data_IF_637560625707
#
_entry.id   IF_637560625707
#
_cell.length_a   1.000
_cell.length_b   1.000
_cell.length_c   1.000
_cell.angle_alpha   90.00
_cell.angle_beta   90.00
_cell.angle_gamma   90.00
#
_symmetry.space_group_name_H-M   'P 1'
#
loop_
_entity.id
_entity.type
_entity.pdbx_description
1 polymer ?
#
# COMPACT_ATOMS: atom_id res chain seq x y z
N UNK A 1 22.16 0.71 -8.05
CA UNK A 1 21.88 0.40 -7.33
C UNK A 1 22.22 0.38 -6.57
N UNK A 2 21.79 -0.41 -6.30
CA UNK A 2 21.68 -0.15 -5.75
C UNK A 2 21.79 -1.12 -5.06
N UNK A 3 21.98 -0.74 -4.65
CA UNK A 3 21.74 -1.07 -3.81
C UNK A 3 22.09 -1.26 -3.45
N UNK A 4 21.91 -1.61 -3.36
CA UNK A 4 22.14 -1.43 -2.44
C UNK A 4 22.52 -1.42 -1.76
N UNK A 5 22.24 -1.66 -1.83
CA UNK A 5 22.32 -1.63 -0.69
C UNK A 5 22.36 -2.10 -0.62
N UNK A 6 22.00 -2.23 -0.01
CA UNK A 6 22.12 -1.82 0.68
C UNK A 6 22.07 -2.11 0.90
N UNK A 7 21.89 -1.46 1.23
CA UNK A 7 22.22 -1.83 1.59
C UNK A 7 21.88 -2.16 2.00
N UNK A 8 21.78 -1.49 2.41
CA UNK A 8 21.75 -1.65 2.85
C UNK A 8 21.48 -2.32 3.42
N UNK A 9 21.55 -1.74 4.06
CA UNK A 9 21.21 -2.15 4.01
C UNK A 9 20.56 -1.74 4.75
N UNK A 10 21.09 -1.98 5.28
CA UNK A 10 20.91 -1.73 5.57
C UNK A 10 20.84 -1.72 5.67
N UNK A 11 20.67 -2.31 5.51
CA UNK A 11 20.42 -1.84 6.62
C UNK A 11 20.06 -1.87 6.66
N UNK A 12 20.04 -1.47 6.89
CA UNK A 12 19.58 -0.99 7.98
C UNK A 12 19.52 -0.87 7.72
N UNK A 13 19.38 -1.12 8.21
CA UNK A 13 18.99 -0.75 9.05
C UNK A 13 18.45 -0.49 9.23
N UNK A 14 18.46 -0.37 9.33
CA UNK A 14 17.89 -0.42 9.82
C UNK A 14 17.81 0.02 10.42
N UNK A 15 17.77 -0.37 10.54
CA UNK A 15 16.95 0.13 11.50
C UNK A 15 16.69 0.11 11.54
N UNK A 16 16.38 0.34 11.77
CA UNK A 16 15.87 0.50 12.68
C UNK A 16 15.64 0.82 12.37
N UNK A 17 15.34 0.80 12.98
CA UNK A 17 14.70 1.22 13.56
C UNK A 17 13.93 1.28 13.67
N UNK A 18 14.12 1.76 14.15
CA UNK A 18 13.39 1.45 14.69
C UNK A 18 12.18 2.03 14.57
N UNK A 19 12.39 2.29 15.12
CA UNK A 19 12.04 2.50 15.41
C UNK A 19 11.37 2.69 15.67
N UNK A 20 11.03 2.66 15.69
CA UNK A 20 10.08 3.33 16.21
C UNK A 20 9.55 2.86 16.66
N UNK A 21 9.32 2.51 17.31
CA UNK A 21 8.94 1.72 17.80
C UNK A 21 7.17 2.35 17.12
N UNK A 22 7.44 2.40 16.84
CA UNK A 22 6.29 2.61 16.40
C UNK A 22 5.13 1.85 16.80
N UNK A 23 4.33 1.95 17.42
CA UNK A 23 3.10 1.45 17.59
C UNK A 23 2.76 0.65 17.03
N UNK A 24 3.29 0.07 16.05
CA UNK A 24 2.61 -0.55 14.79
C UNK A 24 3.36 -2.04 15.18
N UNK A 25 3.30 -3.48 15.31
CA UNK A 25 4.29 -4.40 15.22
C UNK A 25 4.17 -5.07 14.02
N UNK A 26 3.19 -4.38 12.77
CA UNK A 26 3.01 -4.66 11.37
C UNK A 26 4.28 -3.85 10.85
N UNK A 27 4.98 -4.86 9.76
CA UNK A 27 5.81 -3.87 8.57
C UNK A 27 5.55 -5.14 7.20
N UNK A 28 5.63 -4.31 6.43
CA UNK A 28 5.87 -4.62 4.81
C UNK A 28 6.93 -5.90 4.92
N UNK A 29 6.84 -7.01 3.95
CA UNK A 29 7.59 -8.06 3.18
C UNK A 29 7.53 -7.68 2.12
N UNK A 30 9.24 -7.55 1.56
CA UNK A 30 8.91 -7.49 0.24
C UNK A 30 10.46 -7.15 -0.08
N UNK A 31 10.44 -6.63 -1.31
CA UNK A 31 11.62 -5.63 -2.07
C UNK A 31 11.72 -4.68 -3.06
N UNK A 32 12.82 -3.73 -2.93
CA UNK A 32 12.57 -2.76 -3.68
C UNK A 32 11.87 -1.48 -3.54
N UNK A 33 11.45 -0.92 -4.36
CA UNK A 33 10.52 0.21 -4.96
C UNK A 33 8.93 -0.47 -3.65
N UNK A 34 8.77 -1.58 -4.70
CA UNK A 34 7.21 -1.85 -3.76
C UNK A 34 7.13 -1.65 -2.34
N UNK A 35 8.53 -2.61 -1.62
CA UNK A 35 8.41 -2.38 -0.17
C UNK A 35 8.36 -1.20 0.16
N UNK A 36 9.16 -0.08 -0.35
CA UNK A 36 9.05 1.15 0.27
C UNK A 36 7.60 1.71 0.08
N UNK A 37 6.76 1.54 -1.18
CA UNK A 37 5.31 1.90 -1.43
C UNK A 37 4.53 1.63 -0.15
N UNK A 38 4.85 0.11 0.34
CA UNK A 38 3.83 -0.51 1.54
C UNK A 38 4.26 0.38 2.59
N UNK A 39 6.05 0.64 3.11
CA UNK A 39 6.11 0.69 4.18
C UNK A 39 5.70 2.08 4.37
N UNK A 40 5.69 2.78 3.59
CA UNK A 40 5.10 4.54 3.41
C UNK A 40 3.53 4.79 3.93
N UNK A 41 2.70 3.20 3.21
CA UNK A 41 1.22 3.01 3.07
C UNK A 41 0.62 3.05 4.82
N UNK A 42 1.86 2.10 5.17
CA UNK A 42 1.69 1.80 6.70
C UNK A 42 1.75 2.71 7.92
N UNK A 43 2.46 4.02 7.45
CA UNK A 43 2.68 4.81 8.04
C UNK A 43 1.11 6.03 8.67
N UNK A 44 -0.13 5.30 7.76
CA UNK A 44 -1.20 6.02 8.18
C UNK A 44 -2.08 5.68 8.27
N UNK A 45 -1.70 4.17 8.93
CA UNK A 45 -2.51 3.40 9.61
C UNK A 45 -3.46 4.34 10.46
N UNK A 46 -5.04 4.02 10.50
CA UNK A 46 -5.50 4.85 12.12
C UNK A 46 -6.04 5.95 11.45
N UNK A 47 -5.67 6.57 10.52
CA UNK A 47 -6.39 8.23 9.39
C UNK A 47 -7.22 7.91 9.24
N UNK A 48 -8.26 9.04 9.38
CA UNK A 48 -9.71 8.66 8.88
C UNK A 48 -9.65 8.69 7.46
N UNK A 49 -10.63 8.04 7.13
CA UNK A 49 -11.93 7.71 5.83
C UNK A 49 -12.82 8.98 5.60
N UNK A 50 -12.20 9.12 4.42
CA UNK A 50 -13.17 10.57 3.83
C UNK A 50 -13.75 10.43 2.37
N UNK A 51 -15.10 9.94 2.27
CA UNK A 51 -15.31 9.92 0.46
C UNK A 51 -15.07 11.00 -0.06
N UNK A 52 -14.48 10.45 -1.23
CA UNK A 52 -13.64 11.76 -2.47
C UNK A 52 -12.16 12.39 -1.76
N UNK A 53 -11.72 12.08 -0.60
CA UNK A 53 -10.52 12.27 -0.25
C UNK A 53 -9.54 11.56 -0.78
N UNK A 54 -8.36 12.75 -1.04
CA UNK A 54 -7.16 12.24 -1.27
C UNK A 54 -6.00 12.66 -0.19
N UNK A 55 -6.16 13.21 1.29
CA UNK A 55 -5.22 13.78 2.17
C UNK A 55 -4.64 12.29 3.40
N UNK A 56 -3.53 11.85 3.29
CA UNK A 56 -3.22 10.79 4.01
C UNK A 56 -3.47 10.47 5.14
N UNK A 57 -3.18 12.55 5.60
CA UNK A 57 -3.31 12.48 7.00
C UNK A 57 -4.96 12.81 7.63
N UNK A 58 -5.57 13.92 6.79
CA UNK A 58 -6.91 14.12 6.89
C UNK A 58 -8.72 13.54 6.54
N UNK A 59 -8.11 12.80 5.78
CA UNK A 59 -9.06 12.17 5.28
C UNK A 59 -8.83 11.30 3.42
N UNK A 60 -9.06 9.80 3.49
CA UNK A 60 -8.81 9.36 2.30
C UNK A 60 -9.64 8.55 1.73
N UNK A 61 -10.42 8.09 0.65
CA UNK A 61 -11.24 7.17 0.07
C UNK A 61 -9.91 6.23 -0.04
N UNK A 62 -10.61 4.81 -0.76
CA UNK A 62 -10.14 3.73 -0.79
C UNK A 62 -8.93 3.77 -2.20
N UNK A 63 -9.65 4.82 -3.67
CA UNK A 63 -8.56 4.71 -3.93
C UNK A 63 -7.41 6.00 -3.79
N UNK A 64 -8.36 7.16 -3.63
CA UNK A 64 -7.46 8.59 -2.75
C UNK A 64 -5.95 8.29 -1.81
N UNK A 65 -6.51 7.19 -1.15
CA UNK A 65 -5.41 6.61 -0.32
C UNK A 65 -4.45 6.01 -1.37
N UNK A 66 -4.41 4.84 -2.08
CA UNK A 66 -4.05 4.23 -3.04
C UNK A 66 -3.17 5.17 -4.01
N UNK A 67 -4.29 6.44 -4.49
CA UNK A 67 -3.22 7.41 -5.36
C UNK A 67 -2.63 8.50 -4.34
N UNK A 68 -2.67 8.85 -3.81
CA UNK A 68 -1.62 9.65 -2.39
C UNK A 68 -0.32 8.65 -2.26
N UNK A 69 -0.26 7.48 -2.18
CA UNK A 69 0.67 6.71 -1.73
C UNK A 69 1.90 6.82 -3.12
N UNK A 70 0.69 6.36 -4.41
CA UNK A 70 1.95 6.31 -5.26
C UNK A 70 2.38 7.88 -5.61
N UNK A 71 1.20 8.89 -5.93
CA UNK A 71 2.18 10.27 -5.93
C UNK A 71 3.61 10.23 -5.31
N UNK A 72 3.40 10.00 -3.73
CA UNK A 72 4.45 10.76 -2.83
C UNK A 72 6.03 10.44 -3.41
N UNK A 73 5.44 8.73 -4.36
CA UNK A 73 6.73 7.88 -4.97
C UNK A 73 6.95 8.84 -6.37
N UNK A 74 5.97 9.88 -6.99
CA UNK A 74 6.31 10.60 -8.39
C UNK A 74 5.59 9.65 -9.26
N UNK A 75 4.67 8.94 -8.99
CA UNK A 75 4.35 7.74 -9.75
C UNK A 75 2.33 8.04 -10.07
N UNK A 76 2.16 8.61 -10.66
CA UNK A 76 1.42 9.33 -11.25
C UNK A 76 -0.15 8.13 -11.99
N UNK A 77 -1.44 7.63 -11.16
CA UNK A 77 -2.02 6.66 -11.37
C UNK A 77 -3.47 6.88 -11.67
N UNK A 78 -4.64 6.54 -11.77
CA UNK A 78 -5.63 6.82 -11.94
C UNK A 78 -6.17 7.16 -10.92
N UNK A 79 -7.80 7.82 -10.48
CA UNK A 79 -8.01 8.48 -9.09
C UNK A 79 -9.37 7.72 -8.49
N UNK A 80 -9.85 6.63 -9.55
CA UNK A 80 -10.80 5.87 -9.09
C UNK A 80 -10.05 4.19 -9.05
N UNK A 81 -11.19 3.80 -8.31
CA UNK A 81 -10.83 2.18 -7.90
C UNK A 81 -11.18 1.56 -9.63
N UNK A 82 -11.78 1.68 -10.17
CA UNK A 82 -12.26 1.42 -11.14
C UNK A 82 -11.33 1.52 -12.77
N UNK A 83 -10.26 2.46 -12.81
CA UNK A 83 -9.68 2.45 -13.38
C UNK A 83 -8.31 1.97 -12.91
N UNK A 84 -7.78 2.21 -11.57
CA UNK A 84 -6.63 1.88 -11.21
C UNK A 84 -6.61 -0.33 -11.61
N UNK A 85 -7.85 -0.65 -11.70
CA UNK A 85 -7.93 -2.17 -11.73
C UNK A 85 -7.12 -2.19 -12.98
N UNK A 86 -7.22 -1.60 -14.22
CA UNK A 86 -7.22 -1.90 -15.73
C UNK A 86 -5.99 -0.87 -15.85
N UNK A 87 -5.30 -0.42 -15.34
CA UNK A 87 -3.84 0.36 -15.62
C UNK A 87 -2.80 -0.50 -15.06
N UNK A 88 -1.91 0.40 -15.54
CA UNK A 88 -0.52 -0.21 -14.72
C UNK A 88 -0.31 -1.67 -15.64
N UNK A 89 0.66 -2.42 -14.81
CA UNK A 89 0.88 -3.96 -15.27
C UNK A 89 0.06 -4.76 -14.53
N UNK A 90 -0.75 -5.80 -15.45
CA UNK A 90 -1.40 -6.90 -14.52
C UNK A 90 -0.52 -7.83 -14.25
N UNK A 91 -0.93 -8.60 -12.57
CA UNK A 91 -0.25 -9.52 -12.05
C UNK A 91 -0.96 -10.48 -11.60
N UNK A 92 -0.39 -11.73 -11.48
CA UNK A 92 -1.08 -12.36 -11.13
C UNK A 92 -1.34 -12.62 -9.90
N UNK A 93 -2.39 -13.03 -8.96
CA UNK A 93 -2.31 -12.80 -7.71
C UNK A 93 -0.86 -13.88 -6.96
N UNK A 94 -1.01 -15.04 -7.64
CA UNK A 94 0.46 -15.73 -6.88
C UNK A 94 1.87 -14.93 -7.12
N UNK A 95 1.92 -13.95 -7.88
CA UNK A 95 2.93 -13.60 -7.96
C UNK A 95 2.76 -11.99 -7.12
N UNK A 96 1.85 -11.53 -6.43
CA UNK A 96 1.64 -10.20 -6.01
C UNK A 96 2.68 -9.75 -4.87
N UNK A 97 3.47 -8.66 -5.26
CA UNK A 97 4.17 -8.09 -4.46
C UNK A 97 3.56 -7.23 -2.98
N UNK A 98 4.88 -6.29 -2.22
CA UNK A 98 4.59 -5.13 -1.38
C UNK A 98 4.65 -4.53 -2.51
N UNK A 99 3.22 -3.31 -2.16
CA UNK A 99 3.27 -2.39 -3.30
C UNK A 99 2.06 -2.46 -4.29
N UNK A 100 2.11 -3.67 -4.52
CA UNK A 100 1.22 -4.08 -5.42
C UNK A 100 -0.23 -3.80 -4.96
N UNK A 101 -1.03 -2.98 -6.36
CA UNK A 101 -2.55 -2.68 -5.95
C UNK A 101 -4.11 -3.95 -6.19
N UNK A 102 -4.26 -4.06 -4.70
CA UNK A 102 -5.49 -5.92 -5.20
C UNK A 102 -6.73 -5.16 -5.79
N UNK A 103 -7.67 -5.44 -5.96
CA UNK A 103 -8.73 -5.00 -6.81
C UNK A 103 -9.81 -5.72 -6.44
N UNK A 104 -11.02 -5.39 -5.82
CA UNK A 104 -11.88 -6.36 -4.60
C UNK A 104 -13.23 -5.97 -5.36
N UNK A 105 -13.28 -4.90 -6.69
CA UNK A 105 -14.75 -4.13 -7.36
C UNK A 105 -15.22 -3.64 -6.66
N UNK A 106 -15.12 -2.20 -6.88
CA UNK A 106 -14.89 -0.44 -6.66
C UNK A 106 -14.40 -0.73 -5.30
N UNK A 107 -13.13 -0.99 -4.75
CA UNK A 107 -12.76 -1.51 -3.56
C UNK A 107 -10.85 -1.75 -4.30
N UNK A 108 -10.10 -0.85 -3.28
CA UNK A 108 -8.74 -1.14 -3.80
C UNK A 108 -7.57 -0.98 -2.21
N UNK A 109 -6.44 -1.76 -2.44
CA UNK A 109 -5.95 -2.20 -1.12
C UNK A 109 -4.21 -2.10 -2.22
N UNK A 110 -3.64 -2.03 -1.22
CA UNK A 110 -2.05 -1.81 -0.73
C UNK A 110 -1.66 -3.53 -0.55
N UNK A 111 -1.19 -4.49 -1.55
CA UNK A 111 -0.74 -5.73 -0.51
C UNK A 111 0.85 -5.36 -0.23
N UNK A 112 0.99 -5.73 1.29
CA UNK A 112 1.88 -5.05 1.82
C UNK A 112 2.79 -6.34 2.72
N UNK A 113 2.48 -7.60 1.87
CA UNK A 113 3.50 -9.04 2.22
C UNK A 113 2.87 -9.81 3.06
N UNK A 114 2.93 -11.16 2.94
CA UNK A 114 2.48 -11.44 4.25
C UNK A 114 1.15 -12.50 3.92
N UNK A 115 0.47 -12.21 3.31
CA UNK A 115 -1.30 -12.40 2.95
C UNK A 115 -2.08 -10.57 3.40
N UNK A 116 -1.43 -9.60 3.67
CA UNK A 116 -1.95 -8.46 4.24
C UNK A 116 -2.19 -7.37 3.19
N UNK A 117 -3.20 -6.66 3.66
CA UNK A 117 -3.45 -5.43 2.40
C UNK A 117 -3.82 -4.03 3.52
N UNK A 118 -2.88 -2.68 3.45
CA UNK A 118 -3.32 -1.90 3.96
C UNK A 118 -4.79 -1.30 2.91
N UNK A 119 -5.47 -0.46 3.66
CA UNK A 119 -6.45 0.06 3.04
C UNK A 119 -6.92 1.28 3.56
N UNK A 120 -7.74 1.73 3.12
CA UNK A 120 -9.03 3.15 3.74
C UNK A 120 -10.19 2.33 3.19
N UNK A 121 -10.46 1.93 4.71
CA UNK A 121 -11.75 0.90 4.23
C UNK A 121 -12.84 1.03 4.46
N UNK A 122 -13.54 2.18 5.68
CA UNK A 122 -14.75 2.51 5.79
C UNK A 122 -14.73 4.03 7.30
N UNK A 123 -15.87 4.62 7.21
CA UNK A 123 -15.52 5.63 8.34
C UNK A 123 -15.70 5.55 9.73
N UNK A 124 -15.80 4.41 9.94
CA UNK A 124 -15.79 3.55 11.17
C UNK A 124 -14.37 3.33 11.86
N UNK A 125 -13.64 2.40 10.70
CA UNK A 125 -12.62 1.80 10.42
C UNK A 125 -11.50 3.01 10.17
N UNK A 126 -11.17 3.54 9.38
CA UNK A 126 -10.29 4.43 8.97
C UNK A 126 -9.40 3.70 7.93
N UNK A 127 -8.20 3.98 7.96
CA UNK A 127 -7.40 3.01 7.16
C UNK A 127 -6.81 1.91 8.37
N UNK A 128 -7.05 0.61 7.76
CA UNK A 128 -6.54 -0.56 8.35
C UNK A 128 -5.66 -1.69 7.32
N UNK A 129 -5.43 -2.29 8.41
CA UNK A 129 -4.76 -3.67 7.88
C UNK A 129 -5.72 -4.40 7.60
N UNK A 130 -5.61 -5.16 6.67
CA UNK A 130 -6.82 -6.65 6.53
C UNK A 130 -5.98 -7.84 5.99
N UNK A 131 -6.38 -9.54 6.03
CA UNK A 131 -6.09 -10.12 5.13
C UNK A 131 -6.42 -9.39 3.39
N UNK A 132 -5.85 -10.54 2.86
CA UNK A 132 -5.67 -9.95 1.70
C UNK A 132 -7.10 -10.22 0.59
N UNK A 133 -7.55 -11.71 1.57
CA UNK A 133 -8.36 -12.66 1.26
C UNK A 133 -9.79 -12.29 2.45
N UNK A 134 -10.06 -10.95 2.88
CA UNK A 134 -11.22 -11.13 3.35
C UNK A 134 -12.24 -10.54 2.67
N UNK A 135 -12.27 -10.42 1.36
CA UNK A 135 -12.44 -10.22 -0.01
C UNK A 135 -12.39 -10.76 -1.16
N UNK A 136 -12.75 -11.48 -1.93
CA UNK A 136 -11.95 -12.50 -2.95
C UNK A 136 -11.40 -11.09 -3.97
N UNK A 137 -10.11 -11.86 -3.92
CA UNK A 137 -9.28 -10.57 -4.87
C UNK A 137 -9.69 -10.47 -6.07
N UNK A 138 -10.17 -9.57 -6.87
CA UNK A 138 -10.62 -9.86 -8.50
C UNK A 138 -9.47 -9.27 -8.96
N UNK A 139 -8.60 -8.75 -9.09
CA UNK A 139 -7.20 -8.36 -10.02
C UNK A 139 -5.72 -7.67 -9.79
N UNK A 140 -4.72 -8.20 -9.35
CA UNK A 140 -3.72 -7.20 -8.82
C UNK A 140 -3.68 -6.44 -10.13
N UNK A 141 -2.87 -5.12 -9.80
CA UNK A 141 -1.82 -4.14 -10.94
C UNK A 141 -0.64 -3.60 -10.00
N UNK A 142 0.09 -3.60 -11.05
CA UNK A 142 1.58 -2.77 -10.45
C UNK A 142 2.00 -1.85 -11.30
N UNK A 143 2.03 -0.65 -10.31
CA UNK A 143 2.12 0.65 -11.41
C UNK A 143 4.13 0.97 -10.99
N UNK A 144 4.61 0.30 -10.21
CA UNK A 144 6.21 0.72 -9.95
C UNK A 144 6.91 -0.22 -10.61
#
# INVERSE_FOLDING_TARGET
KGNTSGSSTSGSSISGSSSSGSSSSVSASGSGLGLEIANYALRFVGNPYVSGGTSLTNGADCSGFTWAVHKHFGITIPRISRDQAVGGKNVSISAVQAGDIIYYGNHVAIYIGNGKVVHASTRETGIKISNYTYRPPLGVRRYW
#
